data_IF_467948251074
#
_entry.id   IF_467948251074
#
_cell.length_a   1.000
_cell.length_b   1.000
_cell.length_c   1.000
_cell.angle_alpha   90.00
_cell.angle_beta   90.00
_cell.angle_gamma   90.00
#
_symmetry.space_group_name_H-M   'P 1'
#
loop_
_entity.id
_entity.type
_entity.pdbx_description
1 polymer ?
#
# COMPACT_ATOMS: atom_id res chain seq x y z
N UNK A 1 12.48 -6.87 43.04
CA UNK A 1 11.25 -6.79 41.66
C UNK A 1 11.02 -6.44 40.61
N UNK A 2 12.89 -5.95 39.86
CA UNK A 2 12.56 -4.82 38.23
C UNK A 2 12.77 -6.36 37.60
N UNK A 3 13.63 -7.66 37.93
CA UNK A 3 14.06 -8.32 37.05
C UNK A 3 12.80 -9.49 36.59
N UNK A 4 11.81 -9.56 36.94
CA UNK A 4 10.67 -10.36 36.19
C UNK A 4 9.83 -9.53 35.61
N UNK A 5 10.08 -8.04 35.59
CA UNK A 5 9.02 -7.04 34.90
C UNK A 5 10.04 -6.56 33.05
N UNK A 6 11.56 -6.94 33.24
CA UNK A 6 12.60 -6.63 32.51
C UNK A 6 12.51 -8.06 31.30
N UNK A 7 12.38 -9.37 32.05
CA UNK A 7 12.49 -10.41 31.47
C UNK A 7 10.88 -10.62 30.34
N UNK A 8 9.81 -10.22 31.15
CA UNK A 8 8.38 -10.21 30.10
C UNK A 8 8.33 -9.42 28.79
N UNK A 9 9.79 -8.22 29.03
CA UNK A 9 9.63 -6.97 28.01
C UNK A 9 10.23 -7.59 27.00
N UNK A 10 11.25 -8.99 26.88
CA UNK A 10 12.25 -8.92 26.29
C UNK A 10 11.65 -9.62 24.54
N UNK A 11 11.00 -10.57 24.55
CA UNK A 11 10.26 -11.26 23.88
C UNK A 11 8.77 -10.23 22.72
N UNK A 12 8.98 -9.31 23.33
CA UNK A 12 8.17 -7.98 22.92
C UNK A 12 9.21 -7.03 21.85
N UNK A 13 10.30 -7.02 22.70
CA UNK A 13 11.45 -6.28 21.95
C UNK A 13 11.64 -6.76 20.56
N UNK A 14 12.13 -8.23 20.41
CA UNK A 14 12.44 -9.25 19.64
C UNK A 14 11.64 -8.79 18.58
N UNK A 15 10.32 -9.41 18.76
CA UNK A 15 9.13 -9.27 17.90
C UNK A 15 9.39 -7.80 17.36
N UNK A 16 9.29 -6.73 17.58
CA UNK A 16 9.59 -5.02 17.16
C UNK A 16 10.09 -5.18 16.60
N UNK A 17 12.04 -5.58 16.78
CA UNK A 17 12.43 -5.45 15.78
C UNK A 17 12.93 -6.24 14.58
N UNK A 18 12.25 -7.25 14.99
CA UNK A 18 11.99 -7.78 13.80
C UNK A 18 11.10 -7.45 12.54
N UNK A 19 10.09 -7.03 12.99
CA UNK A 19 9.13 -6.16 12.12
C UNK A 19 9.74 -4.93 11.27
N UNK A 20 10.40 -4.24 12.13
CA UNK A 20 11.04 -2.99 12.09
C UNK A 20 12.17 -3.38 10.94
N UNK A 21 12.88 -4.75 11.12
CA UNK A 21 14.02 -5.05 10.01
C UNK A 21 13.29 -5.42 8.70
N UNK A 22 11.96 -6.07 8.24
CA UNK A 22 11.30 -6.62 7.67
C UNK A 22 10.43 -5.04 6.96
N UNK A 23 10.41 -4.00 7.53
CA UNK A 23 9.77 -2.95 7.23
C UNK A 23 10.81 -1.94 6.42
N UNK A 24 11.86 -2.16 7.00
CA UNK A 24 13.33 -1.05 6.37
C UNK A 24 13.19 -1.98 4.95
N UNK A 25 13.09 -3.47 4.76
CA UNK A 25 13.72 -3.46 3.78
C UNK A 25 12.63 -3.45 2.69
N UNK A 26 11.21 -3.09 2.95
CA UNK A 26 10.24 -2.86 2.14
C UNK A 26 10.53 -1.51 1.66
N UNK A 27 10.81 -0.49 2.71
CA UNK A 27 10.41 0.87 2.08
C UNK A 27 11.45 1.56 0.76
N UNK A 28 12.40 0.48 0.38
CA UNK A 28 12.81 1.43 -1.17
C UNK A 28 11.49 1.00 -2.64
N UNK A 29 10.78 -0.38 -2.20
CA UNK A 29 10.37 -0.55 -2.84
C UNK A 29 8.81 -0.18 -3.17
N UNK A 30 8.22 0.34 -1.90
CA UNK A 30 7.29 1.37 -1.75
C UNK A 30 8.10 3.12 -1.99
N UNK A 31 9.23 3.47 -1.96
CA UNK A 31 9.59 4.48 -2.22
C UNK A 31 9.49 4.67 -3.77
N UNK A 32 9.69 3.98 -4.62
CA UNK A 32 9.61 3.46 -5.88
C UNK A 32 8.12 3.71 -6.53
N UNK A 33 7.71 3.14 -5.45
CA UNK A 33 5.69 3.20 -6.12
C UNK A 33 5.27 4.65 -5.83
N UNK A 34 5.51 4.88 -4.87
CA UNK A 34 5.10 6.27 -4.80
C UNK A 34 4.80 7.47 -6.06
N UNK A 35 6.11 8.09 -6.36
CA UNK A 35 5.84 8.22 -7.44
C UNK A 35 5.19 7.99 -8.81
N UNK A 36 4.91 6.51 -8.99
CA UNK A 36 4.27 5.81 -9.85
C UNK A 36 3.16 6.53 -9.86
N UNK A 37 2.74 5.47 -8.60
CA UNK A 37 1.02 5.64 -8.43
C UNK A 37 0.90 7.28 -7.99
N UNK A 38 1.33 8.31 -8.09
CA UNK A 38 1.13 9.82 -7.99
C UNK A 38 0.85 10.48 -9.13
N UNK A 39 2.04 9.54 -10.40
CA UNK A 39 1.36 9.99 -11.47
C UNK A 39 0.21 9.35 -12.24
N UNK A 40 -0.20 8.03 -11.74
CA UNK A 40 -1.17 7.32 -12.25
C UNK A 40 -2.42 7.51 -11.50
N UNK A 41 -2.69 8.34 -10.54
CA UNK A 41 -4.20 8.25 -10.10
C UNK A 41 -5.08 9.08 -10.54
N UNK A 42 -4.45 11.13 -11.31
CA UNK A 42 -4.85 11.48 -12.06
C UNK A 42 -5.01 11.11 -13.20
N UNK A 43 -4.76 9.82 -14.06
CA UNK A 43 -4.99 10.09 -15.63
C UNK A 43 -6.28 8.46 -15.08
N UNK A 44 -6.24 8.28 -14.01
CA UNK A 44 -7.23 7.09 -13.85
C UNK A 44 -9.00 7.27 -12.81
N UNK A 45 -8.80 8.42 -12.84
CA UNK A 45 -9.87 9.79 -12.31
C UNK A 45 -10.11 10.09 -13.84
N UNK A 46 -9.54 10.56 -14.45
CA UNK A 46 -9.93 10.99 -15.71
C UNK A 46 -10.87 10.11 -16.73
N UNK A 47 -10.11 8.90 -16.39
CA UNK A 47 -10.88 7.75 -17.64
C UNK A 47 -11.75 7.04 -17.39
N UNK A 48 -11.80 7.01 -15.94
CA UNK A 48 -13.45 5.99 -14.92
C UNK A 48 -14.42 6.30 -15.39
N UNK A 49 -14.49 7.54 -15.46
CA UNK A 49 -16.14 8.44 -15.77
C UNK A 49 -16.46 8.05 -17.72
N UNK A 50 -15.52 7.95 -18.20
CA UNK A 50 -15.14 7.57 -19.75
C UNK A 50 -15.69 6.44 -20.01
N UNK A 51 -14.92 5.52 -19.45
CA UNK A 51 -15.68 3.55 -19.32
C UNK A 51 -16.94 3.57 -19.05
N UNK A 52 -17.46 4.07 -17.43
CA UNK A 52 -18.91 4.01 -17.44
C UNK A 52 -19.47 4.41 -18.49
N UNK A 53 -19.48 5.76 -18.96
CA UNK A 53 -20.63 5.40 -19.99
C UNK A 53 -20.27 5.28 -21.29
N UNK A 54 -18.88 4.59 -22.08
CA UNK A 54 -18.67 3.56 -23.31
C UNK A 54 -19.52 2.62 -22.96
N UNK A 55 -19.58 1.65 -21.37
CA UNK A 55 -20.12 0.46 -21.12
C UNK A 55 -21.64 0.15 -21.77
N UNK A 56 -22.28 0.92 -21.33
CA UNK A 56 -23.77 1.02 -21.56
C UNK A 56 -24.02 1.51 -22.87
N UNK A 57 -23.12 2.20 -23.52
CA UNK A 57 -23.13 2.84 -25.14
C UNK A 57 -22.43 1.30 -25.65
N UNK A 58 -21.44 0.18 -25.08
CA UNK A 58 -21.56 -0.99 -26.08
C UNK A 58 -22.77 -1.94 -26.34
N UNK A 59 -23.51 -1.79 -25.31
CA UNK A 59 -24.30 -2.87 -24.61
C UNK A 59 -25.80 -2.98 -25.84
N UNK A 60 -25.96 -1.62 -26.11
CA UNK A 60 -26.92 -1.48 -27.22
C UNK A 60 -25.96 -1.04 -28.59
N UNK A 61 -25.80 -2.03 -29.66
CA UNK A 61 -25.55 -1.23 -30.80
C UNK A 61 -25.38 -1.80 -31.73
N UNK A 62 -26.06 -1.40 -32.88
CA UNK A 62 -25.80 -1.63 -34.45
C UNK A 62 -25.27 -0.46 -35.40
N UNK A 63 -26.27 1.16 -34.96
CA UNK A 63 -25.71 2.18 -35.94
C UNK A 63 -24.56 3.19 -34.87
N UNK A 64 -24.92 3.74 -33.85
CA UNK A 64 -23.84 4.72 -32.57
C UNK A 64 -22.72 3.92 -32.47
N UNK A 65 -21.73 3.70 -33.56
CA UNK A 65 -20.49 2.75 -33.41
C UNK A 65 -20.03 4.21 -33.67
N UNK A 66 -20.21 4.81 -34.69
CA UNK A 66 -19.74 6.27 -34.78
C UNK A 66 -19.36 7.36 -33.83
N UNK A 67 -20.90 7.46 -33.34
CA UNK A 67 -20.33 8.42 -31.83
C UNK A 67 -20.00 8.03 -30.63
N UNK A 68 -19.36 6.55 -30.97
CA UNK A 68 -18.31 6.41 -29.59
C UNK A 68 -16.66 6.58 -30.28
N UNK A 69 -16.69 6.77 -31.36
CA UNK A 69 -15.49 6.75 -32.34
C UNK A 69 -14.49 7.79 -31.67
N UNK A 70 -15.12 9.11 -31.36
CA UNK A 70 -14.38 10.38 -30.95
C UNK A 70 -13.97 9.64 -29.34
N UNK A 71 -14.22 9.18 -28.58
CA UNK A 71 -14.20 8.59 -26.98
C UNK A 71 -13.30 8.38 -26.98
N UNK A 72 -13.35 6.95 -27.67
CA UNK A 72 -11.83 5.97 -28.11
C UNK A 72 -10.99 6.40 -28.56
N UNK A 73 -11.02 7.82 -29.76
CA UNK A 73 -10.17 8.49 -30.15
C UNK A 73 -9.03 9.02 -28.98
N UNK A 74 -9.72 9.68 -27.56
CA UNK A 74 -9.66 10.81 -26.44
C UNK A 74 -8.78 9.35 -25.50
N UNK A 75 -9.62 8.18 -25.66
CA UNK A 75 -8.86 7.42 -24.11
C UNK A 75 -7.82 6.48 -25.18
N UNK A 76 -7.39 6.45 -26.24
CA UNK A 76 -6.06 6.22 -26.95
C UNK A 76 -4.77 6.68 -26.42
N UNK A 77 -4.31 8.12 -26.47
CA UNK A 77 -3.18 8.61 -26.02
C UNK A 77 -3.17 8.58 -24.08
N UNK A 78 -4.08 8.05 -24.02
CA UNK A 78 -4.02 8.43 -21.89
C UNK A 78 -3.69 6.63 -21.95
N UNK A 79 -4.18 5.56 -22.48
CA UNK A 79 -3.61 4.46 -22.28
C UNK A 79 -2.49 3.95 -22.76
N UNK A 80 -1.80 4.65 -23.91
CA UNK A 80 -0.28 4.56 -24.16
C UNK A 80 0.55 5.03 -23.17
N UNK A 81 0.09 5.99 -22.37
CA UNK A 81 1.05 6.69 -21.20
C UNK A 81 0.41 6.06 -20.01
N UNK A 82 -0.56 5.24 -19.58
CA UNK A 82 -0.14 4.65 -18.66
C UNK A 82 -0.20 2.46 -18.64
N UNK A 83 0.17 2.57 -19.60
CA UNK A 83 0.60 1.24 -20.53
C UNK A 83 1.95 0.73 -19.54
N UNK A 84 3.07 1.70 -19.99
CA UNK A 84 4.23 1.40 -19.69
C UNK A 84 4.88 1.96 -17.91
N UNK A 85 3.67 2.30 -17.69
CA UNK A 85 3.59 2.79 -15.90
C UNK A 85 3.40 1.22 -15.21
N UNK A 86 2.30 0.68 -15.67
CA UNK A 86 1.85 -0.04 -15.08
C UNK A 86 2.52 -1.69 -15.51
N UNK A 87 3.60 -1.74 -16.26
CA UNK A 87 4.16 -2.75 -16.65
C UNK A 87 5.47 -2.69 -15.89
N UNK A 88 5.87 -1.24 -15.24
CA UNK A 88 6.97 -0.75 -14.52
C UNK A 88 6.50 -1.45 -13.11
N UNK A 89 4.98 -0.88 -12.67
CA UNK A 89 4.25 -1.07 -11.09
C UNK A 89 4.14 -3.02 -10.71
N UNK A 90 3.56 -3.24 -11.84
CA UNK A 90 3.63 -5.02 -12.12
C UNK A 90 4.29 -5.56 -10.97
N UNK A 91 5.43 -5.80 -11.74
CA UNK A 91 6.64 -6.60 -10.84
C UNK A 91 6.93 -6.46 -9.41
N UNK A 92 6.84 -4.92 -9.12
CA UNK A 92 7.14 -4.54 -7.76
C UNK A 92 6.12 -4.43 -6.74
N UNK A 93 4.21 -4.72 -7.30
CA UNK A 93 3.35 -5.03 -6.69
C UNK A 93 3.63 -6.20 -6.19
N UNK A 94 3.82 -7.45 -7.24
CA UNK A 94 3.80 -9.02 -6.85
C UNK A 94 4.97 -9.10 -5.95
N UNK A 95 6.02 -8.31 -5.81
CA UNK A 95 7.24 -8.68 -4.46
C UNK A 95 6.08 -7.67 -3.63
N UNK A 96 5.78 -6.92 -3.11
CA UNK A 96 5.26 -6.24 -2.40
C UNK A 96 4.66 -7.14 -1.45
N UNK A 97 3.45 -7.45 -2.36
CA UNK A 97 2.01 -7.69 -2.03
C UNK A 97 2.13 -8.75 -0.65
N UNK A 98 2.71 -9.98 -1.29
CA UNK A 98 2.78 -11.01 0.15
C UNK A 98 3.64 -10.89 1.40
N UNK A 99 4.71 -9.89 1.26
CA UNK A 99 5.39 -9.24 2.79
C UNK A 99 4.05 -8.14 3.07
N UNK A 100 3.62 -7.44 2.26
CA UNK A 100 2.44 -6.51 3.30
C UNK A 100 1.50 -7.49 3.97
N UNK A 101 0.74 -8.24 3.21
CA UNK A 101 0.04 -9.82 4.11
C UNK A 101 0.74 -10.03 4.82
N UNK A 102 1.80 -10.39 5.20
CA UNK A 102 2.11 -10.72 5.91
C UNK A 102 2.75 -9.99 7.64
N UNK A 103 3.25 -8.86 6.67
CA UNK A 103 3.63 -7.52 8.09
C UNK A 103 2.39 -7.21 8.33
N UNK A 104 1.14 -6.80 7.47
CA UNK A 104 0.25 -5.87 8.22
C UNK A 104 -0.44 -6.35 9.68
N UNK A 105 -1.09 -7.99 9.61
CA UNK A 105 -1.35 -8.31 10.74
C UNK A 105 -0.52 -8.39 11.63
N UNK A 106 0.98 -8.26 11.39
CA UNK A 106 1.45 -8.26 13.03
C UNK A 106 2.03 -6.76 13.36
N UNK A 107 2.09 -5.76 12.50
CA UNK A 107 1.74 -4.13 12.83
C UNK A 107 0.85 -3.85 13.71
N UNK A 108 -0.69 -4.67 13.55
CA UNK A 108 -1.56 -4.51 14.57
C UNK A 108 -1.98 -4.81 15.54
N UNK A 109 -1.23 -6.24 15.61
CA UNK A 109 -1.32 -6.66 16.64
C UNK A 109 0.15 -6.30 17.56
N UNK A 110 1.47 -5.66 17.39
CA UNK A 110 2.27 -4.95 17.65
C UNK A 110 2.18 -3.16 18.49
N UNK A 111 0.82 -2.77 17.95
CA UNK A 111 1.02 -1.31 18.46
C UNK A 111 0.38 -1.84 19.97
N UNK A 112 -0.47 -2.39 20.34
CA UNK A 112 -1.26 -2.55 21.73
C UNK A 112 -0.22 -2.84 22.93
N UNK A 113 1.32 -3.55 21.98
CA UNK A 113 2.20 -4.24 22.88
C UNK A 113 3.24 -2.86 22.89
N UNK A 114 3.36 -2.10 22.28
CA UNK A 114 4.16 -1.07 22.49
C UNK A 114 3.76 0.21 23.51
N UNK A 115 2.73 0.21 23.04
CA UNK A 115 1.63 0.85 24.11
C UNK A 115 1.60 0.24 25.58
N UNK A 116 1.93 -0.54 25.95
CA UNK A 116 2.33 -1.48 27.25
C UNK A 116 3.19 -1.35 27.36
N UNK A 117 4.02 -1.91 26.82
CA UNK A 117 5.74 -1.52 27.29
C UNK A 117 6.12 -0.55 27.61
N UNK A 118 5.67 0.81 26.77
CA UNK A 118 5.88 2.14 27.42
C UNK A 118 5.17 2.29 28.66
N UNK A 119 4.27 2.19 28.72
CA UNK A 119 3.60 2.44 30.36
C UNK A 119 4.71 1.65 31.47
N UNK A 120 4.89 0.31 30.99
CA UNK A 120 5.92 -0.81 32.13
C UNK A 120 7.09 0.19 32.06
N UNK A 121 7.35 0.97 31.01
CA UNK A 121 8.95 1.89 30.76
C UNK A 121 8.92 2.58 32.15
N UNK A 122 7.75 3.44 31.90
CA UNK A 122 7.35 5.01 32.65
C UNK A 122 7.33 4.22 34.12
N UNK A 123 6.02 3.63 35.12
CA UNK A 123 6.66 2.97 35.68
C UNK A 123 7.82 2.18 36.11
N UNK A 124 8.81 1.61 35.16
CA UNK A 124 9.87 1.45 36.04
C UNK A 124 11.26 2.44 36.14
N UNK A 125 11.47 3.48 35.05
CA UNK A 125 11.88 4.58 34.86
C UNK A 125 12.50 5.19 36.34
N UNK A 126 11.24 5.79 37.07
CA UNK A 126 11.38 5.92 38.68
C UNK A 126 12.45 5.43 39.56
N UNK A 127 11.95 3.89 39.28
CA UNK A 127 12.82 2.74 40.02
C UNK A 127 13.99 2.17 39.53
N UNK A 128 14.94 3.25 38.81
CA UNK A 128 16.15 2.70 38.24
C UNK A 128 17.07 3.81 38.95
N UNK A 129 16.07 4.93 39.02
CA UNK A 129 17.08 6.09 39.22
C UNK A 129 17.02 5.74 40.87
#
# INVERSE_FOLDING_TARGET
>A
MLRPKLVNLRPTLVKVRSISVKLVMLRPELVKLRPMLAKLRPMLVKIGPMLVKIGPMLVKLGPELVKLRPMLAKLRPMLVKIGPMLVKIGPILVKVRPKLVIVGPELVNIRPMLVKVRLKLVEVRPKLV
#
